data_IF_157585157288
#
_entry.id   IF_157585157288
#
_cell.length_a   1.000
_cell.length_b   1.000
_cell.length_c   1.000
_cell.angle_alpha   90.00
_cell.angle_beta   90.00
_cell.angle_gamma   90.00
#
_symmetry.space_group_name_H-M   'P 1'
#
loop_
_entity.id
_entity.type
_entity.pdbx_description
1 polymer ?
#
# COMPACT_ATOMS: atom_id res chain seq x y z
N UNK A 1 -3.58 4.32 18.74
CA UNK A 1 -3.30 4.47 20.16
C UNK A 1 -2.01 3.81 20.20
N UNK A 2 -1.82 2.20 19.96
CA UNK A 2 -0.52 1.78 19.96
C UNK A 2 0.36 2.59 19.26
N UNK A 3 0.36 3.17 18.18
CA UNK A 3 1.68 3.53 17.61
C UNK A 3 2.27 4.59 18.11
N UNK A 4 1.40 5.89 19.10
CA UNK A 4 1.45 6.73 19.75
C UNK A 4 1.90 6.61 20.74
N UNK A 5 2.11 5.55 21.36
CA UNK A 5 2.54 4.93 22.63
C UNK A 5 3.59 3.96 22.59
N UNK A 6 4.81 3.79 21.16
CA UNK A 6 5.82 3.01 20.87
C UNK A 6 5.62 2.11 21.08
N UNK A 7 4.14 1.29 21.21
CA UNK A 7 3.93 -0.20 20.86
C UNK A 7 4.25 -1.00 19.49
N UNK A 8 5.55 -0.63 18.82
CA UNK A 8 5.06 -0.66 17.07
C UNK A 8 4.78 -2.21 17.13
N UNK A 9 5.90 -2.86 17.86
CA UNK A 9 5.34 -4.67 17.31
C UNK A 9 4.19 -4.92 18.03
N UNK A 10 3.39 -4.44 18.82
CA UNK A 10 2.17 -4.74 19.28
C UNK A 10 0.93 -4.40 17.96
N UNK A 11 1.32 -2.75 17.45
CA UNK A 11 0.33 -2.47 16.49
C UNK A 11 0.31 -3.30 15.09
N UNK A 12 1.63 -3.97 15.08
CA UNK A 12 1.89 -4.40 13.63
C UNK A 12 1.27 -5.88 13.79
N UNK A 13 1.38 -6.53 14.61
CA UNK A 13 0.71 -7.78 15.12
C UNK A 13 -0.70 -7.72 15.07
N UNK A 14 -1.30 -6.57 15.86
CA UNK A 14 -2.95 -6.98 15.94
C UNK A 14 -3.37 -6.63 13.78
N UNK A 15 -2.72 -6.27 13.26
CA UNK A 15 -2.75 -5.62 12.10
C UNK A 15 -2.81 -6.96 10.94
N UNK A 16 -1.44 -7.68 11.19
CA UNK A 16 -1.03 -8.67 10.37
C UNK A 16 -1.87 -9.75 11.03
N UNK A 17 -1.97 -10.09 12.27
CA UNK A 17 -3.33 -10.96 12.45
C UNK A 17 -4.72 -10.92 12.20
N UNK A 18 -5.04 -9.89 11.91
CA UNK A 18 -6.39 -9.70 11.32
C UNK A 18 -6.68 -9.13 10.10
N UNK A 19 -5.37 -9.74 9.26
CA UNK A 19 -5.34 -9.69 7.64
C UNK A 19 -5.03 -11.75 7.24
N UNK A 20 -4.21 -12.37 8.42
CA UNK A 20 -4.52 -13.75 8.34
C UNK A 20 -5.75 -14.34 9.27
N UNK A 21 -6.51 -13.71 9.23
CA UNK A 21 -7.97 -14.36 9.46
C UNK A 21 -9.03 -13.55 8.60
N UNK A 22 -8.67 -12.52 7.80
CA UNK A 22 -9.26 -12.22 6.82
C UNK A 22 -8.62 -12.58 5.33
N UNK A 23 -8.30 -14.00 4.98
CA UNK A 23 -7.15 -14.07 3.96
C UNK A 23 -7.62 -13.34 1.91
N UNK A 24 -9.20 -13.40 1.87
CA UNK A 24 -9.20 -13.03 0.92
C UNK A 24 -10.72 -11.95 0.90
N UNK A 25 -10.73 -11.06 1.70
CA UNK A 25 -11.49 -9.80 2.16
C UNK A 25 -11.03 -9.01 2.95
N UNK A 26 -9.90 -8.88 3.14
CA UNK A 26 -9.44 -7.49 3.91
C UNK A 26 -9.76 -6.23 3.40
N UNK A 27 -10.31 -5.52 5.10
CA UNK A 27 -10.59 -4.28 4.61
C UNK A 27 -8.77 -3.65 3.87
N UNK A 28 -9.18 -2.72 3.14
CA UNK A 28 -8.71 -1.95 2.01
C UNK A 28 -7.45 -0.53 3.54
N UNK A 29 -8.68 0.02 4.61
CA UNK A 29 -8.07 1.40 5.29
C UNK A 29 -7.13 -0.19 6.69
N UNK A 30 -7.08 -1.34 6.54
CA UNK A 30 -5.76 -2.36 7.21
C UNK A 30 -4.57 -2.36 6.79
N UNK A 31 -4.55 -2.48 5.90
CA UNK A 31 -3.45 -2.63 4.55
C UNK A 31 -2.61 -1.37 4.57
N UNK A 32 -3.60 -0.14 4.34
CA UNK A 32 -2.96 0.98 3.99
C UNK A 32 -2.57 1.55 5.85
N UNK A 33 -3.50 1.10 6.61
CA UNK A 33 -2.70 1.78 8.19
C UNK A 33 -1.69 0.50 8.59
N UNK A 34 -1.27 -0.60 7.89
CA UNK A 34 -0.05 -1.26 8.01
C UNK A 34 1.05 -1.07 7.49
N UNK A 35 0.70 -0.28 6.29
CA UNK A 35 1.73 0.59 5.35
C UNK A 35 2.20 1.25 6.06
N UNK A 36 1.56 2.03 6.69
CA UNK A 36 1.52 3.49 7.27
C UNK A 36 2.64 3.54 8.25
N UNK A 37 2.03 2.20 9.26
CA UNK A 37 3.22 1.56 10.03
C UNK A 37 4.52 1.60 10.17
N UNK A 38 4.39 0.84 9.05
CA UNK A 38 6.43 0.66 8.73
C UNK A 38 6.60 1.70 8.00
N UNK A 39 6.03 2.26 7.13
CA UNK A 39 6.42 3.77 6.82
C UNK A 39 7.09 4.79 7.79
N UNK A 40 6.26 4.92 8.64
CA UNK A 40 6.69 5.66 9.82
C UNK A 40 8.11 5.09 10.50
N UNK A 41 8.14 3.83 10.12
CA UNK A 41 9.10 3.74 11.13
C UNK A 41 10.61 2.94 10.37
N UNK A 42 10.69 3.28 9.10
CA UNK A 42 11.17 3.67 8.03
C UNK A 42 11.82 1.76 7.32
N UNK A 43 10.61 1.30 7.86
CA UNK A 43 10.37 -0.03 7.34
C UNK A 43 10.09 -0.39 6.03
N UNK A 44 10.31 0.87 4.84
CA UNK A 44 9.80 0.65 3.76
C UNK A 44 9.56 -0.98 2.78
N UNK A 45 10.72 -2.08 2.89
CA UNK A 45 10.35 -2.97 2.31
C UNK A 45 10.00 -3.67 3.24
N UNK A 46 9.04 -3.87 4.32
CA UNK A 46 7.96 -4.16 4.68
C UNK A 46 6.86 -3.90 4.08
N UNK A 47 6.28 -2.73 4.49
CA UNK A 47 5.33 -1.73 3.37
C UNK A 47 5.01 -2.07 2.10
N UNK A 48 6.38 -2.22 1.54
CA UNK A 48 6.36 -2.44 0.06
C UNK A 48 5.59 -4.10 0.09
N UNK A 49 6.18 -4.69 0.68
CA UNK A 49 5.78 -6.47 1.01
C UNK A 49 4.41 -6.58 1.26
N UNK A 50 3.56 -6.25 2.12
CA UNK A 50 2.43 -5.76 2.31
C UNK A 50 1.14 -5.53 0.91
N UNK A 51 1.72 -4.15 0.55
CA UNK A 51 1.17 -3.60 -0.30
C UNK A 51 1.42 -4.76 -1.55
N UNK A 52 2.03 -5.57 -2.04
CA UNK A 52 2.56 -6.54 -3.01
C UNK A 52 1.31 -7.62 -2.95
N UNK A 53 1.54 -8.32 -1.67
CA UNK A 53 1.18 -9.08 -1.34
C UNK A 53 -0.42 -8.98 -1.42
N UNK A 54 -1.29 -7.51 -0.86
CA UNK A 54 -2.47 -7.11 -1.28
C UNK A 54 -2.99 -7.41 -2.86
N UNK A 55 -1.77 -6.93 -3.64
CA UNK A 55 -1.90 -6.83 -4.86
C UNK A 55 -2.87 -8.18 -5.63
N UNK A 56 -1.43 -8.97 -5.01
CA UNK A 56 -1.40 -10.24 -4.99
C UNK A 56 -3.04 -11.10 -4.92
N UNK A 57 -3.22 -10.81 -3.52
CA UNK A 57 -4.62 -11.87 -3.48
C UNK A 57 -6.01 -10.67 -3.82
N UNK A 58 -5.97 -9.52 -3.04
CA UNK A 58 -7.48 -9.04 -3.28
C UNK A 58 -7.35 -8.26 -4.50
N UNK A 59 -6.41 -7.61 -5.27
CA UNK A 59 -6.48 -7.17 -6.38
C UNK A 59 -6.01 -7.79 -7.67
N UNK A 60 -5.89 -9.73 -7.73
CA UNK A 60 -5.26 -10.02 -8.85
C UNK A 60 -6.03 -9.47 -10.04
N UNK A 61 -5.68 -8.96 -10.87
CA UNK A 61 -6.11 -8.56 -12.30
C UNK A 61 -6.60 -7.63 -12.62
N UNK A 62 -6.72 -6.87 -11.46
CA UNK A 62 -7.37 -5.21 -10.99
C UNK A 62 -6.00 -4.71 -10.91
N UNK A 63 -6.64 -3.01 -10.90
CA UNK A 63 -5.64 -2.23 -10.58
C UNK A 63 -5.69 -1.80 -9.31
N UNK A 64 -3.98 -1.57 -8.36
CA UNK A 64 -4.42 -1.23 -7.19
C UNK A 64 -4.94 -0.16 -6.53
N UNK A 65 -5.65 0.26 -5.75
CA UNK A 65 -6.15 1.41 -5.01
C UNK A 65 -5.05 2.77 -5.25
N UNK A 66 -5.29 3.56 -5.35
CA UNK A 66 -4.50 5.03 -6.00
C UNK A 66 -3.36 5.19 -4.34
N UNK A 67 -4.18 5.19 -3.27
CA UNK A 67 -3.28 5.09 -2.37
C UNK A 67 -2.56 4.14 -1.74
N UNK A 68 -2.81 3.24 -2.14
CA UNK A 68 -1.64 1.75 -2.41
C UNK A 68 -0.47 1.73 -3.39
N UNK A 69 -1.32 2.53 -4.56
CA UNK A 69 0.14 2.94 -5.16
C UNK A 69 0.62 3.96 -5.22
N UNK A 70 0.56 4.99 -4.60
CA UNK A 70 1.35 6.44 -3.93
C UNK A 70 2.32 5.62 -2.71
N UNK A 71 1.78 5.01 -1.83
CA UNK A 71 2.67 4.30 -0.83
C UNK A 71 3.56 3.29 -1.21
N UNK A 72 3.68 2.60 -2.71
CA UNK A 72 4.09 1.80 -3.12
C UNK A 72 5.53 2.51 -4.04
N UNK A 73 4.96 3.69 -4.47
CA UNK A 73 6.34 4.74 -4.98
C UNK A 73 7.27 5.05 -4.21
N UNK A 74 6.38 5.50 -2.88
CA UNK A 74 7.32 6.37 -2.52
C UNK A 74 8.33 5.50 -1.59
N UNK A 75 7.85 3.59 -0.75
CA UNK A 75 8.26 2.90 -0.58
C UNK A 75 9.82 2.07 -1.39
N UNK A 76 9.69 2.85 -3.00
CA UNK A 76 10.51 2.34 -4.17
C UNK A 76 11.93 3.63 -3.95
N UNK A 77 10.97 4.77 -3.81
CA UNK A 77 11.73 5.84 -4.10
C UNK A 77 12.99 5.90 -2.74
N UNK A 78 12.81 5.50 -1.29
CA UNK A 78 13.13 5.01 0.28
C UNK A 78 14.12 3.98 -0.17
N UNK A 79 13.69 2.75 -0.83
CA UNK A 79 14.59 1.72 -0.99
C UNK A 79 15.73 2.16 -2.23
N UNK A 80 16.04 3.32 -3.16
CA UNK A 80 16.50 3.82 -4.26
C UNK A 80 15.89 3.08 -5.32
N UNK A 81 14.82 2.63 -5.50
CA UNK A 81 14.79 1.57 -6.51
C UNK A 81 13.76 3.05 -7.60
N UNK A 82 14.86 4.01 -7.64
CA UNK A 82 13.86 4.87 -8.93
C UNK A 82 12.95 4.66 -9.96
N UNK A 83 13.63 3.42 -10.46
CA UNK A 83 12.91 2.90 -11.97
C UNK A 83 11.42 2.39 -11.93
N UNK A 84 11.47 1.91 -10.62
CA UNK A 84 10.46 1.44 -9.83
C UNK A 84 8.86 2.62 -9.56
N UNK A 85 9.53 3.30 -8.90
CA UNK A 85 8.81 4.56 -8.81
C UNK A 85 8.59 5.12 -9.97
N UNK A 86 9.30 5.41 -10.57
CA UNK A 86 8.45 6.07 -11.91
C UNK A 86 7.18 5.74 -12.33
N UNK A 87 7.74 4.11 -12.55
CA UNK A 87 6.95 3.38 -12.93
C UNK A 87 4.88 3.66 -11.89
N UNK A 88 5.71 3.41 -10.67
CA UNK A 88 4.27 4.03 -10.13
C UNK A 88 3.61 5.21 -10.82
N UNK A 89 4.20 6.06 -10.44
CA UNK A 89 4.33 7.71 -11.31
C UNK A 89 3.45 8.08 -12.19
N UNK A 90 3.81 7.51 -13.04
CA UNK A 90 3.07 6.99 -14.82
C UNK A 90 2.27 6.81 -14.40
N UNK A 91 1.98 5.17 -13.91
CA UNK A 91 0.01 4.81 -13.04
C UNK A 91 -0.58 5.65 -12.63
N UNK A 92 -0.46 6.33 -11.89
CA UNK A 92 -0.88 7.10 -10.67
C UNK A 92 -1.19 8.53 -11.74
N UNK A 93 -0.76 9.33 -12.50
CA UNK A 93 -0.80 10.30 -13.81
C UNK A 93 -1.63 10.06 -14.76
N UNK A 94 -1.45 8.67 -15.09
CA UNK A 94 -2.83 8.12 -16.10
C UNK A 94 -4.23 7.52 -15.36
N UNK A 95 -4.45 7.34 -13.81
CA UNK A 95 -5.51 6.77 -13.25
C UNK A 95 -6.44 8.71 -13.08
N UNK A 96 -5.44 9.31 -12.70
CA UNK A 96 -5.44 11.00 -12.81
C UNK A 96 -6.21 11.61 -13.94
N UNK A 97 -5.91 10.94 -14.99
CA UNK A 97 -6.01 11.57 -16.47
C UNK A 97 -7.54 10.74 -17.12
N UNK A 98 -7.63 9.50 -16.53
CA UNK A 98 -8.92 9.12 -16.71
C UNK A 98 -9.95 8.96 -16.01
N UNK A 99 -9.99 10.01 -14.34
CA UNK A 99 -11.22 10.39 -13.70
C UNK A 99 -11.56 11.68 -14.11
N UNK A 100 -10.38 12.53 -15.04
CA UNK A 100 -10.60 14.05 -15.27
C UNK A 100 -10.80 13.92 -16.52
N UNK A 101 -11.25 12.87 -17.04
CA UNK A 101 -11.47 13.06 -18.82
C UNK A 101 -12.20 11.35 -19.04
N UNK A 102 -12.83 11.32 -18.41
CA UNK A 102 -13.70 9.79 -18.67
C UNK A 102 -14.43 9.76 -20.34
N UNK A 103 -13.58 8.60 -21.25
CA UNK A 103 -13.98 8.92 -22.60
C UNK A 103 -15.68 8.67 -22.52
N UNK A 104 -16.46 8.85 -23.90
CA UNK A 104 -17.82 9.09 -23.48
C UNK A 104 -17.66 7.63 -24.56
N UNK A 105 -18.76 7.02 -23.77
CA UNK A 105 -19.31 5.48 -23.68
C UNK A 105 -20.15 5.90 -25.60
#
# INVERSE_FOLDING_TARGET
MYLKCGQIKRCVGILEDYLKGHPSEADLSVIILLADVFMEIDAHSNALQHIEHAHMIYYSGKELPLELMIKAGICQVFLGNIDKAEVCCFRISNVEFYLYNPKPL
#
